data_IF_613331368626
#
_entry.id   IF_613331368626
#
_cell.length_a   1.000
_cell.length_b   1.000
_cell.length_c   1.000
_cell.angle_alpha   90.00
_cell.angle_beta   90.00
_cell.angle_gamma   90.00
#
_symmetry.space_group_name_H-M   'P 1'
#
loop_
_entity.id
_entity.type
_entity.pdbx_description
1 polymer ?
#
# COMPACT_ATOMS: atom_id res chain seq x y z
N UNK A 1 -24.53 5.27 -10.28
CA UNK A 1 -22.97 5.99 -10.13
C UNK A 1 -22.54 6.76 -9.61
N UNK A 2 -21.69 7.33 -8.99
CA UNK A 2 -21.26 8.74 -8.26
C UNK A 2 -19.99 9.46 -9.22
N UNK A 3 -20.27 10.32 -9.10
CA UNK A 3 -19.34 11.59 -9.86
C UNK A 3 -18.28 12.18 -8.92
N UNK A 4 -17.05 12.16 -8.58
CA UNK A 4 -15.72 12.89 -7.90
C UNK A 4 -15.10 13.30 -8.39
N UNK A 5 -14.90 14.84 -7.78
CA UNK A 5 -13.62 15.51 -8.40
C UNK A 5 -12.56 15.56 -7.64
N UNK A 6 -11.64 15.27 -7.79
CA UNK A 6 -10.37 15.25 -7.13
C UNK A 6 -9.12 16.07 -7.26
N UNK A 7 -8.30 16.44 -6.62
CA UNK A 7 -7.84 17.19 -7.30
C UNK A 7 -5.90 16.93 -6.73
N UNK A 8 -5.59 16.87 -7.65
CA UNK A 8 -4.09 16.26 -7.73
C UNK A 8 -2.88 17.52 -8.64
N UNK A 9 -2.16 17.80 -7.82
CA UNK A 9 -1.35 19.09 -8.55
C UNK A 9 -1.89 19.90 -8.95
N UNK A 10 -3.00 20.53 -8.18
CA UNK A 10 -3.19 21.88 -8.44
C UNK A 10 -4.79 21.51 -9.45
N UNK A 11 -4.53 20.40 -10.13
CA UNK A 11 -5.60 20.02 -11.03
C UNK A 11 -6.73 19.24 -11.26
N UNK A 12 -7.88 19.60 -11.18
CA UNK A 12 -9.06 18.89 -10.90
C UNK A 12 -9.49 17.23 -11.48
N UNK A 13 -9.66 16.59 -11.20
CA UNK A 13 -10.06 15.70 -12.53
C UNK A 13 -11.14 14.73 -12.14
N UNK A 14 -12.14 14.44 -12.59
CA UNK A 14 -13.46 13.72 -12.29
C UNK A 14 -13.09 12.10 -12.98
N UNK A 15 -13.97 11.91 -11.63
CA UNK A 15 -13.62 10.05 -11.74
C UNK A 15 -15.21 9.47 -11.19
N UNK A 16 -15.54 8.76 -11.74
CA UNK A 16 -16.59 8.22 -11.50
C UNK A 16 -16.77 6.40 -10.35
N UNK A 17 -17.61 6.86 -9.52
CA UNK A 17 -17.43 5.65 -8.62
C UNK A 17 -18.65 4.71 -8.29
N UNK A 18 -19.20 4.02 -7.50
CA UNK A 18 -19.96 3.52 -7.09
C UNK A 18 -20.76 4.15 -6.02
N UNK A 19 -22.04 4.71 -6.00
CA UNK A 19 -22.58 5.33 -5.19
C UNK A 19 -22.21 4.64 -3.47
N UNK A 20 -22.23 6.17 -2.94
CA UNK A 20 -21.62 5.56 -1.44
C UNK A 20 -19.48 5.52 -1.28
N UNK A 21 -19.29 5.30 -2.25
CA UNK A 21 -17.93 5.30 -2.35
C UNK A 21 -16.88 6.83 -2.64
N UNK A 22 -18.06 7.40 -2.84
CA UNK A 22 -17.54 8.95 -2.84
C UNK A 22 -16.09 9.39 -1.75
N UNK A 23 -16.30 9.08 -0.32
CA UNK A 23 -15.24 9.60 0.58
C UNK A 23 -13.98 9.05 0.89
N UNK A 24 -13.98 7.90 0.05
CA UNK A 24 -13.26 6.43 0.09
C UNK A 24 -12.33 7.23 -1.24
N UNK A 25 -12.67 7.77 -2.39
CA UNK A 25 -12.42 8.24 -3.71
C UNK A 25 -11.71 9.33 -3.83
N UNK A 26 -12.03 10.68 -2.27
CA UNK A 26 -11.93 11.62 -2.01
C UNK A 26 -10.19 11.47 -1.27
N UNK A 27 -10.45 10.24 -0.45
CA UNK A 27 -9.53 10.03 0.64
C UNK A 27 -8.00 9.16 -0.48
N UNK A 28 -8.36 8.57 -1.37
CA UNK A 28 -7.30 8.23 -2.54
C UNK A 28 -6.79 9.52 -3.15
N UNK A 29 -7.01 10.17 -3.70
CA UNK A 29 -7.18 11.59 -4.06
C UNK A 29 -6.58 12.21 -3.55
N UNK A 30 -6.47 12.15 -1.90
CA UNK A 30 -5.30 13.19 -1.28
C UNK A 30 -3.87 12.44 -0.93
N UNK A 31 -3.92 11.02 -1.24
CA UNK A 31 -2.50 10.34 -0.81
C UNK A 31 -2.04 10.83 -2.28
N UNK A 32 -2.81 10.39 -3.15
CA UNK A 32 -1.63 10.94 -4.51
C UNK A 32 -1.49 12.33 -4.57
N UNK A 33 -1.96 13.86 -4.41
CA UNK A 33 -1.89 14.78 -4.13
C UNK A 33 -0.47 15.17 -3.36
N UNK A 34 -0.47 14.25 -2.18
CA UNK A 34 0.63 14.02 -1.00
C UNK A 34 1.78 13.66 -1.38
N UNK A 35 1.89 13.33 -2.80
CA UNK A 35 3.10 12.22 -3.53
C UNK A 35 3.27 13.28 -4.99
N UNK A 36 2.57 14.46 -4.82
CA UNK A 36 2.57 15.09 -6.21
C UNK A 36 4.11 15.91 -6.23
N UNK A 37 4.69 16.33 -4.89
CA UNK A 37 5.76 17.69 -4.78
C UNK A 37 6.80 16.48 -5.28
N UNK A 38 6.78 15.42 -4.92
CA UNK A 38 8.15 14.67 -4.53
C UNK A 38 8.18 13.88 -6.15
N UNK A 39 7.03 13.67 -6.74
CA UNK A 39 7.11 12.96 -8.47
C UNK A 39 7.51 14.26 -9.05
N UNK A 40 7.05 15.61 -8.96
CA UNK A 40 7.38 16.66 -9.66
C UNK A 40 8.69 16.50 -10.09
N UNK A 41 9.58 16.91 -8.37
CA UNK A 41 11.07 17.09 -8.53
C UNK A 41 11.54 15.60 -8.95
N UNK A 42 11.64 14.51 -9.13
CA UNK A 42 11.89 13.26 -9.45
C UNK A 42 11.42 13.38 -11.17
N UNK A 43 10.32 14.34 -11.79
CA UNK A 43 10.31 14.50 -12.82
C UNK A 43 11.11 15.55 -13.63
N UNK A 44 11.74 15.91 -12.77
CA UNK A 44 12.73 17.21 -13.62
C UNK A 44 12.02 18.64 -13.53
N UNK A 45 10.72 18.59 -12.58
CA UNK A 45 9.82 19.57 -12.38
C UNK A 45 8.78 19.51 -14.01
N UNK A 46 9.01 18.53 -14.73
CA UNK A 46 7.70 18.41 -15.86
C UNK A 46 6.29 18.20 -15.38
N UNK A 47 5.44 19.00 -14.81
CA UNK A 47 3.97 18.79 -14.50
C UNK A 47 3.32 17.58 -15.63
N UNK A 48 2.26 17.54 -15.49
CA UNK A 48 1.18 16.86 -16.01
C UNK A 48 1.42 15.22 -15.85
N UNK A 49 1.98 14.62 -17.17
CA UNK A 49 1.55 12.77 -17.52
C UNK A 49 3.22 12.50 -16.88
N UNK A 50 3.89 13.38 -17.14
CA UNK A 50 6.00 12.90 -16.40
C UNK A 50 5.16 12.38 -14.77
N UNK A 51 4.75 13.60 -14.26
CA UNK A 51 4.79 13.81 -12.52
C UNK A 51 4.05 12.61 -12.38
N UNK A 52 2.85 12.49 -13.08
CA UNK A 52 2.12 11.70 -12.90
C UNK A 52 2.73 9.83 -12.98
N UNK A 53 3.10 9.70 -13.70
CA UNK A 53 4.24 8.71 -14.02
C UNK A 53 5.17 7.98 -12.62
N UNK A 54 5.82 9.57 -12.60
CA UNK A 54 6.08 8.93 -11.15
C UNK A 54 5.90 8.83 -9.59
N UNK A 55 4.52 9.16 -9.79
CA UNK A 55 3.42 8.84 -8.91
C UNK A 55 2.79 7.61 -8.89
N UNK A 56 2.72 6.75 -10.19
CA UNK A 56 2.56 5.79 -9.96
C UNK A 56 3.41 4.93 -10.31
N UNK A 57 4.53 5.17 -10.47
CA UNK A 57 6.11 4.28 -9.76
C UNK A 57 6.24 4.66 -7.91
N UNK A 58 5.89 5.59 -7.72
CA UNK A 58 6.16 5.51 -6.10
C UNK A 58 5.08 4.33 -5.56
N UNK A 59 4.11 4.73 -5.77
CA UNK A 59 2.88 4.08 -5.43
C UNK A 59 3.47 2.38 -5.93
N UNK A 60 3.34 2.04 -7.02
CA UNK A 60 3.81 0.58 -6.75
C UNK A 60 4.56 0.35 -6.34
N UNK A 61 5.84 1.17 -6.33
CA UNK A 61 7.09 0.34 -5.29
C UNK A 61 6.85 0.66 -4.01
N UNK A 62 5.75 0.93 -3.24
CA UNK A 62 5.09 0.87 -1.91
C UNK A 62 3.95 -0.21 -1.91
N UNK A 63 3.68 -0.65 -2.75
CA UNK A 63 2.54 -1.56 -2.74
C UNK A 63 3.76 -3.11 -2.69
N UNK A 64 4.36 -3.20 -3.59
CA UNK A 64 5.48 -3.96 -3.97
C UNK A 64 6.01 -4.64 -2.24
N UNK A 65 6.26 -3.25 -1.64
CA UNK A 65 6.91 -3.43 -0.58
C UNK A 65 6.21 -4.04 0.61
N UNK A 66 4.89 -3.62 0.37
CA UNK A 66 3.95 -3.78 1.55
C UNK A 66 3.44 -5.01 1.46
N UNK A 67 3.05 -5.75 0.26
CA UNK A 67 2.79 -7.46 -0.24
C UNK A 67 4.24 -8.07 0.03
N UNK A 68 5.47 -7.76 0.62
CA UNK A 68 6.38 -8.47 1.03
C UNK A 68 6.47 -8.68 2.23
N UNK A 69 6.07 -7.80 3.12
CA UNK A 69 5.54 -8.40 4.74
C UNK A 69 3.95 -8.12 5.14
N UNK A 70 4.15 -8.70 6.03
CA UNK A 70 2.76 -8.94 6.81
C UNK A 70 2.15 -7.49 7.36
N UNK A 71 0.89 -6.47 7.55
CA UNK A 71 1.43 -5.31 7.59
C UNK A 71 1.18 -5.60 9.36
N UNK A 72 2.04 -4.90 10.00
CA UNK A 72 2.39 -4.69 11.43
C UNK A 72 1.12 -4.09 12.02
N UNK A 73 0.56 -4.75 13.50
CA UNK A 73 -0.71 -4.05 13.96
C UNK A 73 -1.37 -4.03 13.18
N UNK A 74 -2.29 -4.18 11.93
CA UNK A 74 -3.09 -4.44 11.76
C UNK A 74 -3.94 -5.56 11.56
N UNK A 75 -5.53 -5.65 11.45
CA UNK A 75 -5.99 -6.76 11.39
C UNK A 75 -5.23 -7.88 10.75
N UNK A 76 -5.34 -8.67 10.99
CA UNK A 76 -4.11 -9.84 10.82
C UNK A 76 -5.68 -11.03 9.72
N UNK A 77 -5.09 -11.32 8.73
CA UNK A 77 -6.04 -11.86 8.04
C UNK A 77 -5.92 -13.79 8.80
N UNK A 78 -6.90 -14.54 8.54
CA UNK A 78 -6.21 -16.00 8.82
C UNK A 78 -5.72 -16.49 7.73
N UNK A 79 -5.23 -16.38 6.81
CA UNK A 79 -4.17 -16.74 5.47
C UNK A 79 -2.76 -16.28 6.40
N UNK A 80 -3.02 -14.75 6.62
CA UNK A 80 -2.11 -14.31 7.52
C UNK A 80 -1.16 -14.85 8.55
N UNK A 81 -2.34 -15.31 9.53
CA UNK A 81 -2.19 -15.77 10.38
C UNK A 81 -1.54 -17.32 10.48
N UNK A 82 -2.21 -18.24 9.49
CA UNK A 82 -1.30 -19.51 9.38
C UNK A 82 -0.25 -19.05 8.79
N UNK A 83 0.15 -18.43 8.29
CA UNK A 83 1.69 -18.33 7.48
C UNK A 83 2.22 -18.01 8.64
N UNK A 84 1.65 -17.09 9.13
CA UNK A 84 3.14 -16.57 10.86
C UNK A 84 3.17 -17.90 11.30
N UNK A 85 2.00 -19.32 11.75
CA UNK A 85 2.01 -20.08 12.24
C UNK A 85 3.11 -21.00 11.50
N UNK A 86 2.79 -21.12 10.55
CA UNK A 86 3.59 -22.50 9.78
C UNK A 86 5.00 -21.76 9.95
N UNK A 87 5.74 -20.04 9.94
CA UNK A 87 6.92 -19.92 9.98
C UNK A 87 7.27 -20.34 11.41
N UNK A 88 6.47 -19.99 12.28
CA UNK A 88 7.23 -20.30 14.02
C UNK A 88 7.06 -22.14 14.28
N UNK A 89 6.15 -22.76 13.74
CA UNK A 89 6.24 -23.91 13.39
C UNK A 89 7.95 -24.62 12.78
N UNK A 90 7.79 -24.46 11.74
CA UNK A 90 9.40 -24.27 10.87
C UNK A 90 10.49 -24.39 11.99
N UNK A 91 10.25 -22.93 12.42
CA UNK A 91 11.35 -22.24 13.24
C UNK A 91 11.54 -23.48 14.45
N UNK A 92 10.37 -23.61 15.67
CA UNK A 92 10.53 -24.73 16.51
C UNK A 92 11.48 -25.55 15.98
N UNK A 93 11.14 -26.54 14.40
CA UNK A 93 11.12 -27.81 14.59
C UNK A 93 12.79 -27.57 14.37
N UNK A 94 13.61 -26.46 13.56
CA UNK A 94 14.60 -26.18 13.52
C UNK A 94 15.50 -26.22 14.73
N UNK A 95 14.82 -25.32 15.95
CA UNK A 95 15.46 -25.20 16.96
C UNK A 95 15.52 -26.21 18.27
N UNK A 96 15.22 -26.90 17.62
CA UNK A 96 14.61 -28.13 18.42
C UNK A 96 14.80 -29.75 18.35
N UNK A 97 16.27 -29.43 17.77
CA UNK A 97 16.51 -31.21 16.85
C UNK A 97 16.67 -32.50 17.59
N UNK A 98 16.91 -32.07 19.08
CA UNK A 98 16.91 -33.12 20.11
C UNK A 98 15.89 -33.14 21.13
N UNK A 99 14.73 -32.54 20.25
CA UNK A 99 13.80 -32.77 22.11
C UNK A 99 13.87 -31.34 22.67
N UNK A 100 14.99 -30.55 22.52
CA UNK A 100 14.88 -29.16 23.34
C UNK A 100 13.81 -28.85 23.27
N UNK A 101 13.44 -28.08 24.57
CA UNK A 101 12.00 -27.17 24.80
C UNK A 101 11.71 -26.62 23.64
N UNK A 102 10.56 -26.22 23.38
CA UNK A 102 10.21 -25.28 22.42
C UNK A 102 10.76 -23.78 23.01
N UNK A 103 11.52 -22.52 22.37
CA UNK A 103 11.43 -21.64 22.73
C UNK A 103 10.05 -20.57 23.16
N UNK A 104 9.44 -20.65 24.07
CA UNK A 104 8.30 -19.96 24.36
C UNK A 104 8.10 -18.54 24.04
#
# INVERSE_FOLDING_TARGET
>A
MAEVTIMIGDRPHTVYCQDGGEARVRMLGQMLDQRWPAALRASGGHNGERALLFVALMLADALEEAERRPPAGAAVSEAALARIAERLEALADALEPEGSGPIG
#
